data_IF_018284729030
#
_entry.id   IF_018284729030
#
_cell.length_a   1.000
_cell.length_b   1.000
_cell.length_c   1.000
_cell.angle_alpha   90.00
_cell.angle_beta   90.00
_cell.angle_gamma   90.00
#
_symmetry.space_group_name_H-M   'P 1'
#
loop_
_entity.id
_entity.type
_entity.pdbx_description
1 polymer ?
#
# COMPACT_ATOMS: atom_id res chain seq x y z
N UNK A 1 2.69 5.89 18.25
CA UNK A 1 4.19 5.56 18.11
C UNK A 1 4.53 4.40 17.44
N UNK A 2 4.55 4.66 16.10
CA UNK A 2 5.26 3.87 15.22
C UNK A 2 6.48 3.62 14.62
N UNK A 3 7.43 4.02 15.74
CA UNK A 3 9.12 3.54 15.89
C UNK A 3 9.49 2.51 16.06
N UNK A 4 10.40 2.01 15.09
CA UNK A 4 10.36 -0.06 15.69
C UNK A 4 9.29 -0.82 15.60
N UNK A 5 8.14 -0.28 14.71
CA UNK A 5 7.01 -1.41 14.91
C UNK A 5 6.97 -1.62 13.36
N UNK A 6 6.27 -3.08 13.09
CA UNK A 6 5.73 -3.32 12.19
C UNK A 6 4.06 -2.45 11.85
N UNK A 7 3.82 -1.88 10.91
CA UNK A 7 2.89 -1.35 10.36
C UNK A 7 2.01 -2.19 9.73
N UNK A 8 0.72 -2.01 10.11
CA UNK A 8 -0.44 -2.35 8.72
C UNK A 8 -1.43 -1.35 8.51
N UNK A 9 -1.68 -0.88 7.24
CA UNK A 9 -1.88 -0.03 6.56
C UNK A 9 -3.21 -0.69 6.01
N UNK A 10 -4.70 -0.24 6.79
CA UNK A 10 -5.64 -1.09 6.37
C UNK A 10 -6.87 0.17 5.51
N UNK A 11 -7.04 -0.15 4.13
CA UNK A 11 -8.20 0.62 3.45
C UNK A 11 -9.26 -0.04 2.74
N UNK A 12 -10.27 0.32 2.43
CA UNK A 12 -11.04 -0.59 1.96
C UNK A 12 -10.80 -0.44 0.06
N UNK A 13 -10.55 0.45 -0.73
CA UNK A 13 -10.51 0.63 -2.03
C UNK A 13 -9.17 1.20 -1.91
N UNK A 14 -8.30 0.73 -3.12
CA UNK A 14 -6.95 1.81 -3.54
C UNK A 14 -7.02 1.63 -5.27
N UNK A 15 -7.12 3.00 -5.76
CA UNK A 15 -7.42 3.56 -7.18
C UNK A 15 -5.97 4.06 -7.59
N UNK A 16 -5.65 5.54 -7.32
CA UNK A 16 -4.03 5.94 -8.01
C UNK A 16 -2.97 5.29 -6.81
N UNK A 17 -3.09 4.63 -5.70
CA UNK A 17 -2.22 4.37 -4.90
C UNK A 17 -1.52 5.63 -4.08
N UNK A 18 -2.00 7.04 -4.56
CA UNK A 18 -1.10 7.96 -3.97
C UNK A 18 -1.38 8.36 -2.80
N UNK A 19 -2.37 8.36 -2.01
CA UNK A 19 -2.49 8.42 -0.49
C UNK A 19 -1.91 7.25 0.01
N UNK A 20 -2.06 6.43 0.08
CA UNK A 20 -1.30 4.63 0.33
C UNK A 20 0.01 5.17 0.80
N UNK A 21 0.85 5.14 -0.97
CA UNK A 21 2.31 5.43 -0.46
C UNK A 21 2.52 6.76 0.22
N UNK A 22 1.74 7.84 0.07
CA UNK A 22 2.37 9.15 0.94
C UNK A 22 2.09 8.83 2.96
N UNK A 23 1.50 7.85 2.44
CA UNK A 23 0.95 7.46 4.21
C UNK A 23 2.11 6.52 4.49
N UNK A 24 2.58 5.63 4.17
CA UNK A 24 3.51 4.64 3.90
C UNK A 24 4.80 5.39 4.40
N UNK A 25 4.88 6.62 3.14
CA UNK A 25 6.34 7.38 3.75
C UNK A 25 6.24 8.35 4.81
N UNK A 26 5.04 8.92 5.35
CA UNK A 26 5.47 9.38 6.45
C UNK A 26 5.36 8.49 7.95
N UNK A 27 5.03 7.29 7.76
CA UNK A 27 4.96 6.66 8.60
C UNK A 27 6.61 5.99 9.13
N UNK A 28 7.43 5.60 7.61
CA UNK A 28 8.64 5.20 7.53
C UNK A 28 9.61 6.06 7.86
N UNK A 29 9.47 7.53 7.66
CA UNK A 29 9.93 8.61 8.45
C UNK A 29 9.88 8.62 9.73
N UNK A 30 8.64 8.14 10.50
CA UNK A 30 8.43 8.24 11.42
C UNK A 30 9.27 6.39 12.48
N UNK A 31 9.99 6.22 11.70
CA UNK A 31 11.11 4.94 12.30
C UNK A 31 9.86 3.50 12.19
N UNK A 32 8.89 3.67 11.44
CA UNK A 32 8.07 2.40 11.14
C UNK A 32 9.29 0.93 10.75
N UNK A 33 9.39 0.01 11.23
CA UNK A 33 10.42 -1.23 11.00
C UNK A 33 10.01 -1.97 9.36
N UNK A 34 8.88 -2.08 9.71
CA UNK A 34 8.19 -2.79 8.09
C UNK A 34 6.38 -2.32 7.80
N UNK A 35 6.13 -2.17 6.36
CA UNK A 35 4.63 -1.39 6.36
C UNK A 35 3.60 -2.56 5.23
N UNK A 36 3.26 -3.08 5.48
CA UNK A 36 2.33 -4.10 5.03
C UNK A 36 0.89 -2.85 4.71
N UNK A 37 0.37 -3.35 3.34
CA UNK A 37 -0.71 -2.44 3.04
C UNK A 37 -1.95 -3.23 2.41
N UNK A 38 -3.17 -3.63 3.17
CA UNK A 38 -4.27 -4.35 2.74
C UNK A 38 -5.57 -3.92 1.99
N UNK A 39 -6.17 -4.62 1.06
CA UNK A 39 -7.20 -3.63 0.27
C UNK A 39 -8.21 -4.19 0.10
N UNK A 40 -9.52 -4.19 0.50
CA UNK A 40 -10.67 -4.83 -0.31
C UNK A 40 -10.52 -4.93 -1.99
N UNK A 41 -10.46 -3.69 -1.88
CA UNK A 41 -10.87 -3.70 -3.66
C UNK A 41 -9.75 -2.89 -4.47
N UNK A 42 -9.18 -3.38 -4.98
CA UNK A 42 -7.89 -3.03 -6.28
C UNK A 42 -8.45 -2.45 -7.12
N UNK A 43 -8.20 -1.37 -7.47
CA UNK A 43 -8.97 -0.20 -8.68
C UNK A 43 -7.20 -0.54 -9.22
N UNK A 44 -6.43 0.26 -8.66
CA UNK A 44 -4.96 0.03 -8.94
C UNK A 44 -4.92 0.73 -10.55
N UNK A 45 -5.21 2.25 -10.65
CA UNK A 45 -5.10 2.52 -12.19
C UNK A 45 -4.39 3.72 -11.93
N UNK A 46 -3.90 4.05 -13.43
CA UNK A 46 -2.82 4.89 -13.56
C UNK A 46 -1.46 4.46 -12.97
N UNK A 47 -0.42 5.43 -12.42
CA UNK A 47 0.15 5.18 -12.17
C UNK A 47 0.44 3.99 -10.73
N UNK A 48 -0.67 3.25 -9.77
CA UNK A 48 -1.05 2.92 -9.10
C UNK A 48 0.30 1.74 -8.82
N UNK A 49 0.59 0.82 -9.29
CA UNK A 49 1.72 -0.04 -9.64
C UNK A 49 3.09 0.69 -9.28
N UNK A 50 3.67 1.16 -10.24
CA UNK A 50 4.88 2.16 -9.76
C UNK A 50 5.19 2.55 -8.78
N UNK A 51 3.97 3.53 -8.49
CA UNK A 51 4.12 4.06 -7.00
C UNK A 51 3.72 3.26 -6.02
N UNK A 52 3.30 2.21 -5.97
CA UNK A 52 3.55 1.12 -4.96
C UNK A 52 4.72 0.72 -4.84
N UNK A 53 5.59 0.01 -6.09
CA UNK A 53 6.62 -0.48 -6.51
C UNK A 53 7.87 0.34 -6.37
N UNK A 54 7.33 1.97 -6.01
CA UNK A 54 8.82 2.75 -5.42
C UNK A 54 8.84 3.26 -4.48
N UNK A 55 7.93 2.95 -3.24
CA UNK A 55 7.11 2.90 -1.97
C UNK A 55 7.72 2.31 -1.16
N UNK A 56 7.91 2.71 0.60
CA UNK A 56 8.59 1.66 1.12
C UNK A 56 6.94 0.59 1.80
N UNK A 57 6.27 0.76 0.89
CA UNK A 57 5.41 -0.74 1.31
C UNK A 57 6.69 -2.03 0.95
N UNK A 58 6.18 -2.58 1.60
CA UNK A 58 7.15 -3.98 1.76
C UNK A 58 6.34 -4.75 1.04
N UNK A 59 4.66 -5.34 1.20
CA UNK A 59 3.37 -5.87 0.67
C UNK A 59 2.50 -5.34 0.67
N UNK A 60 1.29 -5.13 -0.31
CA UNK A 60 0.20 -5.03 -0.57
C UNK A 60 -0.39 -6.71 -0.68
N UNK A 61 -1.44 -6.66 -0.03
CA UNK A 61 -2.39 -7.74 0.12
C UNK A 61 -3.93 -7.09 0.04
N UNK A 62 -4.34 -7.67 -1.50
CA UNK A 62 -5.64 -7.45 -1.44
C UNK A 62 -6.48 -8.63 -2.19
N UNK A 63 -8.00 -8.62 -2.75
CA UNK A 63 -8.71 -9.50 -2.58
C UNK A 63 -8.90 -9.52 -4.22
N UNK A 64 -9.76 -10.74 -5.17
CA UNK A 64 -10.07 -10.73 -6.15
C UNK A 64 -11.49 -9.81 -6.69
N UNK A 65 -12.17 -9.41 -5.27
CA UNK A 65 -13.05 -8.39 -6.05
C UNK A 65 -13.27 -7.22 -7.04
N UNK A 66 -12.11 -7.31 -7.23
CA UNK A 66 -11.73 -6.63 -9.04
C UNK A 66 -10.57 -7.19 -9.59
N UNK A 67 -10.34 -7.68 -11.12
CA UNK A 67 -9.81 -8.07 -11.81
C UNK A 67 -8.50 -7.31 -11.91
N UNK A 68 -7.57 -7.64 -11.49
CA UNK A 68 -6.51 -7.35 -11.64
C UNK A 68 -5.88 -6.96 -12.96
N UNK A 69 -4.93 -6.32 -13.53
CA UNK A 69 -4.81 -5.68 -14.73
C UNK A 69 -3.11 -6.40 -15.01
N UNK A 70 -2.60 -6.96 -13.71
CA UNK A 70 -1.76 -7.53 -13.71
C UNK A 70 -1.17 -8.58 -12.97
N UNK A 71 -0.63 -9.87 -13.43
CA UNK A 71 -0.85 -10.91 -12.30
C UNK A 71 0.15 -10.19 -11.02
N UNK A 72 -0.29 -10.67 -9.99
CA UNK A 72 0.09 -10.85 -8.49
C UNK A 72 1.35 -11.73 -8.27
#
# INVERSE_FOLDING_TARGET
EVEGKNVLIVDDLIDTAGTLTNAAAALKERGALSIIAICTHPILSGPAFQRIEDSPIDELLVTDTVQLRQPS
#
